data_IF_686693412569
#
_entry.id   IF_686693412569
#
_cell.length_a   1.000
_cell.length_b   1.000
_cell.length_c   1.000
_cell.angle_alpha   90.00
_cell.angle_beta   90.00
_cell.angle_gamma   90.00
#
_symmetry.space_group_name_H-M   'P 1'
#
loop_
_entity.id
_entity.type
_entity.pdbx_description
1 polymer ?
#
# COMPACT_ATOMS: atom_id res chain seq x y z
N UNK A 1 7.33 4.36 26.74
CA UNK A 1 7.15 3.71 25.18
C UNK A 1 8.45 3.46 24.42
N UNK A 2 9.12 2.60 24.95
CA UNK A 2 10.68 2.41 24.55
C UNK A 2 10.20 2.19 23.12
N UNK A 3 10.35 3.29 21.64
CA UNK A 3 10.71 2.92 20.45
C UNK A 3 11.78 2.48 20.01
N UNK A 4 11.94 0.75 19.90
CA UNK A 4 12.70 0.35 18.43
C UNK A 4 12.45 1.14 17.62
N UNK A 5 14.29 1.37 16.95
CA UNK A 5 14.44 2.06 15.69
C UNK A 5 13.98 0.92 14.95
N UNK A 6 12.98 1.46 14.13
CA UNK A 6 12.23 1.12 13.01
C UNK A 6 13.75 0.80 12.04
N UNK A 7 13.74 -0.77 11.53
CA UNK A 7 14.92 -1.22 9.93
C UNK A 7 14.60 -0.32 8.99
N UNK A 8 16.02 0.44 8.80
CA UNK A 8 15.21 0.99 7.66
C UNK A 8 15.04 0.48 6.13
N UNK A 9 15.86 -1.04 6.48
CA UNK A 9 16.09 -2.21 5.07
C UNK A 9 15.83 -3.74 5.60
N UNK A 10 15.45 -4.50 4.96
CA UNK A 10 15.77 -5.79 5.05
C UNK A 10 15.95 -6.41 3.53
N UNK A 11 16.59 -8.02 3.88
CA UNK A 11 16.86 -8.55 2.56
C UNK A 11 16.01 -9.73 2.73
N UNK A 12 15.58 -10.21 1.55
CA UNK A 12 14.97 -11.92 0.84
C UNK A 12 15.66 -12.10 0.28
N UNK A 13 15.34 -13.47 0.33
CA UNK A 13 15.94 -14.56 -0.95
C UNK A 13 15.33 -14.98 -1.60
N UNK A 14 15.36 -15.21 -3.01
CA UNK A 14 14.44 -15.77 -4.10
C UNK A 14 14.79 -17.08 -3.90
N UNK A 15 13.63 -18.22 -3.67
CA UNK A 15 14.37 -19.64 -3.42
C UNK A 15 14.53 -20.09 -4.46
N UNK A 16 14.34 -20.03 -5.91
CA UNK A 16 14.58 -20.62 -6.75
C UNK A 16 16.29 -19.98 -7.81
N UNK A 17 16.48 -18.73 -7.24
CA UNK A 17 18.36 -18.53 -7.78
C UNK A 17 18.99 -18.14 -6.75
N UNK A 18 18.33 -18.37 -5.56
CA UNK A 18 19.28 -18.02 -3.90
C UNK A 18 20.38 -16.87 -3.70
N UNK A 19 19.43 -16.28 -4.90
CA UNK A 19 19.67 -14.68 -4.94
C UNK A 19 18.87 -13.62 -3.93
N UNK A 20 19.81 -12.95 -2.79
CA UNK A 20 19.62 -12.24 -1.96
C UNK A 20 19.15 -10.27 -2.93
N UNK A 21 18.44 -9.86 -2.63
CA UNK A 21 17.55 -8.58 -2.75
C UNK A 21 17.41 -7.50 -1.60
N UNK A 22 18.19 -6.86 -1.30
CA UNK A 22 17.79 -5.82 0.18
C UNK A 22 16.68 -5.14 -0.85
N UNK A 23 15.74 -4.79 0.33
CA UNK A 23 14.58 -4.16 0.37
C UNK A 23 14.54 -2.81 1.23
N UNK A 24 14.07 -1.54 1.20
CA UNK A 24 14.09 -0.43 2.08
C UNK A 24 12.82 0.27 1.51
N UNK A 25 12.62 0.94 2.62
CA UNK A 25 11.77 2.44 2.87
C UNK A 25 10.35 1.74 2.77
N UNK A 26 9.69 2.22 1.19
CA UNK A 26 8.36 2.00 1.01
C UNK A 26 8.24 0.20 0.51
N UNK A 27 9.26 -0.30 -0.07
CA UNK A 27 9.00 -1.51 -0.38
C UNK A 27 8.97 -2.33 0.54
N UNK A 28 9.96 -1.83 1.37
CA UNK A 28 9.95 -2.88 2.69
C UNK A 28 8.77 -3.04 3.65
N UNK A 29 7.91 -1.90 3.47
CA UNK A 29 6.57 -1.38 4.24
C UNK A 29 5.61 -2.47 3.58
N UNK A 30 5.65 -2.50 2.76
CA UNK A 30 5.33 -2.91 1.68
C UNK A 30 4.97 -4.42 1.90
N UNK A 31 5.93 -5.07 1.59
CA UNK A 31 6.46 -6.36 1.44
C UNK A 31 6.15 -6.93 2.90
N UNK A 32 6.16 -6.23 3.74
CA UNK A 32 6.04 -6.58 5.30
C UNK A 32 4.30 -6.47 5.98
N UNK A 33 3.63 -5.89 4.90
CA UNK A 33 2.24 -5.96 5.38
C UNK A 33 1.67 -6.57 5.36
N UNK A 34 0.88 -7.20 6.29
CA UNK A 34 0.38 -8.77 6.43
C UNK A 34 -0.80 -8.36 5.75
N UNK A 35 -1.29 -7.11 5.48
CA UNK A 35 -3.11 -6.95 4.76
C UNK A 35 -2.48 -6.91 3.28
N UNK A 36 -1.01 -6.73 2.54
CA UNK A 36 -0.94 -6.42 1.16
C UNK A 36 -1.59 -7.70 0.35
N UNK A 37 -2.05 -7.03 -0.83
CA UNK A 37 -2.95 -8.36 -1.62
C UNK A 37 -1.40 -7.81 -3.25
N UNK A 38 -0.03 -7.56 -2.79
CA UNK A 38 0.96 -7.40 -3.28
C UNK A 38 1.30 -9.05 -3.95
N UNK A 39 0.97 -9.34 -5.29
CA UNK A 39 1.68 -10.99 -5.47
C UNK A 39 2.72 -11.16 -5.76
N UNK A 40 3.27 -9.81 -6.37
CA UNK A 40 4.86 -9.86 -7.29
C UNK A 40 5.82 -9.57 -6.45
N UNK A 41 7.14 -9.89 -6.35
CA UNK A 41 8.38 -8.57 -6.02
C UNK A 41 9.73 -8.76 -7.04
N UNK A 42 10.25 -7.65 -6.91
CA UNK A 42 11.68 -8.01 -7.98
C UNK A 42 12.03 -8.74 -7.64
N UNK A 43 13.22 -9.82 -8.30
CA UNK A 43 14.36 -10.61 -7.67
C UNK A 43 15.79 -9.66 -8.84
N UNK A 44 16.97 -8.91 -7.98
CA UNK A 44 17.65 -8.70 -8.75
C UNK A 44 18.65 -9.37 -9.24
N UNK A 45 18.97 -10.56 -8.70
CA UNK A 45 19.94 -11.90 -9.51
C UNK A 45 19.33 -12.51 -10.86
N UNK A 46 17.42 -12.69 -10.76
CA UNK A 46 17.10 -13.06 -12.29
C UNK A 46 16.92 -11.38 -13.02
N UNK A 47 16.78 -10.49 -12.61
CA UNK A 47 16.14 -9.52 -13.30
C UNK A 47 14.83 -9.43 -13.54
N UNK A 48 14.02 -9.64 -12.83
CA UNK A 48 12.51 -10.24 -13.34
C UNK A 48 11.63 -10.13 -11.95
N UNK A 49 10.53 -10.04 -12.21
CA UNK A 49 9.43 -10.31 -11.36
C UNK A 49 8.96 -11.92 -10.90
N UNK A 50 9.29 -12.25 -9.10
CA UNK A 50 8.68 -13.22 -9.13
C UNK A 50 7.59 -13.47 -8.79
N UNK A 51 6.62 -14.13 -7.87
CA UNK A 51 5.76 -14.57 -6.76
C UNK A 51 6.48 -14.22 -5.70
N UNK A 52 5.37 -13.16 -4.71
CA UNK A 52 5.76 -13.16 -3.04
C UNK A 52 5.80 -14.68 -2.32
N UNK A 53 5.46 -16.02 -2.96
CA UNK A 53 5.33 -16.75 -2.75
C UNK A 53 6.64 -17.67 -2.47
N UNK A 54 7.47 -17.25 -3.51
CA UNK A 54 8.87 -17.88 -4.41
C UNK A 54 9.68 -17.24 -2.96
N UNK A 55 9.79 -15.92 -2.66
CA UNK A 55 10.62 -15.43 -1.55
C UNK A 55 10.29 -15.72 0.14
N UNK A 56 11.34 -15.26 0.47
CA UNK A 56 11.70 -15.82 2.23
C UNK A 56 12.89 -14.79 2.58
N UNK A 57 12.28 -14.47 3.92
CA UNK A 57 12.89 -13.04 4.24
C UNK A 57 14.52 -14.13 4.69
N UNK A 58 15.73 -13.48 4.25
CA UNK A 58 16.84 -13.84 4.69
C UNK A 58 17.48 -14.24 6.07
N UNK A 59 16.93 -13.07 6.87
CA UNK A 59 17.02 -13.30 8.63
C UNK A 59 16.50 -14.51 9.13
N UNK A 60 15.15 -14.72 9.07
CA UNK A 60 14.23 -15.64 9.39
C UNK A 60 14.34 -17.13 8.71
N UNK A 61 14.05 -17.21 7.26
CA UNK A 61 14.15 -17.66 6.34
C UNK A 61 12.71 -18.22 6.42
N UNK A 62 11.54 -17.62 7.05
CA UNK A 62 9.96 -17.46 6.85
C UNK A 62 9.92 -17.00 5.36
N UNK A 63 8.84 -18.05 4.97
CA UNK A 63 8.77 -17.06 3.70
C UNK A 63 7.79 -16.13 3.56
N UNK A 64 7.61 -15.18 3.19
CA UNK A 64 6.81 -13.79 2.84
C UNK A 64 5.73 -13.35 3.22
N UNK A 65 4.93 -14.49 2.31
CA UNK A 65 3.34 -15.28 2.47
C UNK A 65 3.09 -15.80 3.77
N UNK A 66 4.08 -16.63 4.47
CA UNK A 66 3.65 -17.28 5.64
C UNK A 66 3.77 -15.97 7.00
N UNK A 67 4.69 -15.62 6.97
CA UNK A 67 4.65 -14.38 7.55
C UNK A 67 3.81 -13.62 7.05
N UNK A 68 3.13 -13.14 6.54
CA UNK A 68 1.62 -12.70 6.40
C UNK A 68 0.71 -12.77 6.73
N UNK A 69 0.68 -14.30 6.54
CA UNK A 69 -0.14 -14.90 6.93
C UNK A 69 -0.79 -15.28 8.41
N UNK A 70 0.48 -15.03 9.06
CA UNK A 70 1.24 -14.98 10.28
C UNK A 70 0.49 -14.06 11.20
N UNK A 71 1.18 -12.42 10.94
CA UNK A 71 0.63 -11.10 11.02
C UNK A 71 -0.97 -10.90 10.89
N UNK A 72 -1.32 -11.47 10.07
CA UNK A 72 -3.25 -10.84 9.62
C UNK A 72 -3.91 -12.06 10.12
N UNK A 73 -3.68 -13.06 11.37
CA UNK A 73 -4.87 -13.61 11.66
C UNK A 73 -6.29 -12.98 12.57
N UNK A 74 -5.31 -11.88 13.09
CA UNK A 74 -6.88 -11.23 13.46
C UNK A 74 -7.61 -10.51 12.89
N UNK A 75 -7.13 -10.33 11.21
CA UNK A 75 -8.15 -9.46 10.41
C UNK A 75 -9.08 -9.99 9.88
N UNK A 76 -10.12 -9.44 9.77
CA UNK A 76 -11.66 -9.69 9.41
C UNK A 76 -11.53 -9.92 7.94
N UNK A 77 -12.47 -10.42 7.14
CA UNK A 77 -12.58 -10.29 5.62
C UNK A 77 -12.73 -9.24 5.23
N UNK A 78 -13.47 -8.55 6.20
CA UNK A 78 -13.52 -7.07 5.28
C UNK A 78 -12.73 -5.63 5.67
N UNK A 79 -12.32 -6.00 6.84
CA UNK A 79 -10.82 -5.08 7.13
C UNK A 79 -9.53 -5.92 5.55
N UNK A 80 -9.29 -7.05 5.35
CA UNK A 80 -8.89 -7.76 4.25
C UNK A 80 -9.18 -6.94 2.87
N UNK A 81 -10.75 -6.48 2.74
CA UNK A 81 -11.17 -6.14 1.41
C UNK A 81 -11.01 -4.27 1.54
N UNK A 82 -10.69 -3.56 2.64
CA UNK A 82 -10.59 -2.48 2.78
C UNK A 82 -9.11 -2.27 1.98
N UNK A 83 -8.62 -2.86 2.59
CA UNK A 83 -6.76 -2.56 2.50
C UNK A 83 -6.49 -3.41 0.81
N UNK A 84 -7.48 -3.62 0.32
CA UNK A 84 -7.24 -3.95 -0.86
C UNK A 84 -6.70 -3.44 -2.18
N UNK A 85 -5.93 -3.48 -3.01
CA UNK A 85 -5.55 -1.88 -4.10
C UNK A 85 -6.99 -2.24 -5.20
N UNK A 86 -7.96 -2.96 -5.00
CA UNK A 86 -9.04 -2.58 -5.80
C UNK A 86 -9.59 -1.56 -5.08
N UNK A 87 -10.20 -1.68 -3.68
CA UNK A 87 -10.48 -0.76 -3.00
C UNK A 87 -10.24 0.67 -3.05
N UNK A 88 -8.67 0.88 -3.11
CA UNK A 88 -7.92 1.96 -3.36
C UNK A 88 -7.95 2.53 -4.36
N UNK A 89 -8.14 1.66 -5.19
CA UNK A 89 -7.83 1.94 -6.57
C UNK A 89 -9.06 2.65 -7.25
N UNK A 90 -10.24 2.12 -6.90
CA UNK A 90 -11.55 2.42 -6.40
C UNK A 90 -11.86 3.43 -6.54
N UNK A 91 -12.01 3.86 -4.76
CA UNK A 91 -12.06 5.06 -3.79
C UNK A 91 -11.60 6.21 -4.69
N UNK A 92 -10.05 5.92 -5.53
CA UNK A 92 -9.09 7.22 -5.90
C UNK A 92 -10.06 7.55 -7.32
N UNK A 93 -10.57 6.21 -8.46
CA UNK A 93 -11.05 6.61 -9.34
C UNK A 93 -12.27 7.26 -9.29
N UNK A 94 -13.12 7.34 -8.36
CA UNK A 94 -14.44 7.69 -7.67
C UNK A 94 -14.41 9.05 -7.48
N UNK A 95 -13.08 9.23 -6.28
CA UNK A 95 -12.72 10.40 -5.89
C UNK A 95 -12.72 11.31 -7.40
N UNK A 96 -12.10 10.92 -8.25
CA UNK A 96 -11.35 11.58 -9.46
C UNK A 96 -12.99 12.21 -10.42
N UNK A 97 -13.55 11.18 -10.83
CA UNK A 97 -15.19 11.14 -11.41
C UNK A 97 -15.78 12.37 -10.08
N UNK A 98 -15.97 12.06 -9.53
CA UNK A 98 -16.79 12.80 -8.36
C UNK A 98 -16.31 14.44 -8.37
N UNK A 99 -15.22 14.51 -8.04
CA UNK A 99 -14.49 15.94 -8.48
C UNK A 99 -14.64 16.58 -9.54
N UNK A 100 -14.33 15.83 -10.55
CA UNK A 100 -14.47 16.73 -12.00
C UNK A 100 -16.32 16.78 -12.21
N UNK A 101 -17.06 15.40 -11.45
CA UNK A 101 -18.37 16.45 -11.79
C UNK A 101 -18.84 17.55 -11.13
N UNK A 102 -18.75 17.36 -9.87
CA UNK A 102 -18.58 18.81 -8.58
C UNK A 102 -18.01 19.93 -9.29
N UNK A 103 -16.46 19.88 -9.88
CA UNK A 103 -16.04 21.10 -10.45
C UNK A 103 -17.05 21.50 -11.75
N UNK A 104 -17.45 20.61 -12.57
CA UNK A 104 -18.65 21.24 -13.56
C UNK A 104 -19.67 21.90 -12.76
N UNK A 105 -20.42 21.42 -12.00
CA UNK A 105 -21.70 21.87 -11.44
C UNK A 105 -21.04 23.52 -10.68
N UNK A 106 -19.95 23.71 -10.07
CA UNK A 106 -19.26 24.73 -9.18
C UNK A 106 -18.95 25.70 -9.96
N UNK A 107 -18.50 25.51 -11.13
CA UNK A 107 -17.98 26.33 -12.13
C UNK A 107 -18.91 26.92 -13.05
N UNK A 108 -20.07 26.01 -13.19
CA UNK A 108 -20.82 25.87 -14.28
C UNK A 108 -21.09 27.58 -15.12
N UNK A 109 -21.62 28.94 -14.41
CA UNK A 109 -21.43 29.69 -14.88
C UNK A 109 -19.78 30.42 -15.29
N UNK A 110 -18.95 29.54 -15.60
CA UNK A 110 -17.63 30.81 -14.47
C UNK A 110 -17.22 30.72 -16.94
N UNK A 111 -16.31 31.48 -16.81
CA UNK A 111 -15.58 31.57 -18.21
C UNK A 111 -14.72 30.17 -18.69
N UNK A 112 -15.08 29.67 -20.04
CA UNK A 112 -14.44 28.40 -20.02
C UNK A 112 -13.22 28.13 -20.21
N UNK A 113 -11.86 29.18 -20.04
CA UNK A 113 -10.68 29.26 -19.51
C UNK A 113 -10.55 28.71 -17.71
N UNK A 114 -11.64 29.49 -17.35
CA UNK A 114 -11.31 28.76 -16.08
C UNK A 114 -11.94 27.86 -15.82
N UNK A 115 -12.84 26.97 -16.76
CA UNK A 115 -13.47 25.61 -16.58
C UNK A 115 -12.54 24.87 -16.70
N UNK A 116 -11.63 24.94 -17.95
CA UNK A 116 -10.51 23.96 -18.38
C UNK A 116 -9.20 23.91 -17.17
N UNK A 117 -8.94 24.70 -16.65
CA UNK A 117 -8.16 24.68 -15.54
C UNK A 117 -8.91 24.08 -14.06
N UNK A 118 -10.00 24.50 -13.55
CA UNK A 118 -10.75 24.54 -11.96
C UNK A 118 -11.25 23.15 -12.25
N UNK A 119 -12.07 22.68 -13.47
CA UNK A 119 -12.34 21.64 -13.32
C UNK A 119 -11.71 20.44 -12.93
N UNK A 120 -10.68 20.04 -13.72
CA UNK A 120 -8.94 19.02 -13.45
C UNK A 120 -8.43 19.30 -12.22
N UNK A 121 -8.52 20.31 -11.63
CA UNK A 121 -7.68 21.08 -10.39
C UNK A 121 -8.61 20.24 -9.06
N UNK A 122 -10.08 20.58 -9.29
CA UNK A 122 -10.93 20.32 -8.15
C UNK A 122 -10.88 18.34 -8.01
N UNK A 123 -11.56 17.81 -9.53
CA UNK A 123 -10.78 16.54 -9.37
C UNK A 123 -9.28 15.74 -8.88
N UNK A 124 -8.41 16.71 -8.78
CA UNK A 124 -6.96 16.16 -8.37
C UNK A 124 -6.99 16.53 -6.90
N UNK A 125 -7.76 17.29 -6.20
CA UNK A 125 -7.82 17.80 -4.60
C UNK A 125 -8.79 17.11 -4.54
N UNK A 126 -9.73 16.65 -4.77
CA UNK A 126 -10.37 15.28 -4.21
C UNK A 126 -9.83 14.02 -3.76
N UNK A 127 -8.63 13.30 -5.24
CA UNK A 127 -7.66 12.37 -4.91
C UNK A 127 -7.06 12.33 -4.15
N UNK A 128 -5.88 13.86 -3.43
CA UNK A 128 -5.43 13.92 -3.25
C UNK A 128 -5.94 14.06 -1.49
N UNK A 129 -7.46 14.55 -0.95
CA UNK A 129 -7.90 14.29 0.38
C UNK A 129 -8.30 13.20 0.81
N UNK A 130 -9.45 12.33 -0.24
CA UNK A 130 -9.60 11.02 -0.47
C UNK A 130 -8.28 9.99 0.36
N UNK A 131 -7.02 10.43 -0.99
CA UNK A 131 -5.99 9.56 -0.80
C UNK A 131 -5.37 9.44 0.25
N UNK A 132 -5.66 10.50 1.58
CA UNK A 132 -4.85 11.39 2.38
C UNK A 132 -5.54 10.24 3.79
N UNK A 133 -7.27 10.33 3.32
CA UNK A 133 -7.86 9.74 4.38
C UNK A 133 -8.27 8.24 4.34
N UNK A 134 -7.84 7.86 3.34
CA UNK A 134 -7.31 5.75 2.78
C UNK A 134 -6.26 5.74 4.00
N UNK A 135 -5.36 6.61 3.70
CA UNK A 135 -3.56 5.98 4.06
C UNK A 135 -3.96 5.97 5.87
N UNK A 136 -4.69 7.03 6.28
CA UNK A 136 -4.78 7.30 7.74
C UNK A 136 -5.84 5.96 8.63
N UNK A 137 -6.71 5.48 7.60
CA UNK A 137 -7.77 4.42 7.59
C UNK A 137 -6.79 3.24 7.77
N UNK A 138 -6.16 2.99 6.80
CA UNK A 138 -5.45 2.08 6.44
C UNK A 138 -4.26 1.47 8.20
N UNK A 139 -3.92 2.41 8.00
CA UNK A 139 -2.96 2.47 9.42
C UNK A 139 -3.44 2.47 10.91
N UNK A 140 -4.68 2.76 10.57
CA UNK A 140 -5.84 2.88 12.11
C UNK A 140 -5.83 0.80 12.10
N UNK A 141 -6.51 0.56 10.73
CA UNK A 141 -6.44 -0.83 10.70
C UNK A 141 -5.55 -2.19 10.88
N UNK A 142 -4.40 -1.62 10.57
CA UNK A 142 -3.30 -2.22 10.60
C UNK A 142 -2.64 -1.96 12.38
N UNK A 143 -3.23 -1.42 13.14
CA UNK A 143 -2.71 -0.65 14.53
C UNK A 143 -3.49 -1.99 14.73
N UNK A 144 -5.09 -1.82 14.37
CA UNK A 144 -5.98 -2.91 14.89
C UNK A 144 -5.33 -4.02 14.87
N UNK A 145 -5.02 -4.68 13.77
CA UNK A 145 -4.32 -5.98 13.65
C UNK A 145 -2.99 -6.83 14.15
N UNK A 146 -2.50 -5.70 13.63
CA UNK A 146 -0.77 -5.94 14.22
C UNK A 146 -0.31 -5.60 15.56
N UNK A 147 -0.60 -4.60 16.28
CA UNK A 147 -0.28 -3.84 17.27
C UNK A 147 0.69 -2.42 16.71
N UNK A 148 0.96 -2.79 15.29
CA UNK A 148 1.54 -1.51 15.04
C UNK A 148 1.15 -0.74 13.70
N UNK A 149 1.84 0.72 13.87
CA UNK A 149 1.12 1.66 12.94
C UNK A 149 1.83 1.25 11.21
N UNK A 150 3.58 1.36 11.65
CA UNK A 150 4.62 0.74 10.69
C UNK A 150 5.04 -0.55 10.59
N UNK A 151 4.45 -1.37 9.56
CA UNK A 151 4.67 -2.88 9.35
C UNK A 151 5.88 -3.39 9.28
N UNK A 152 7.17 -2.34 9.14
CA UNK A 152 8.51 -2.94 9.07
C UNK A 152 9.47 -3.36 10.96
N UNK A 153 8.44 -3.02 11.67
CA UNK A 153 8.71 -3.32 13.31
C UNK A 153 8.30 -4.25 13.55
N UNK A 154 7.81 -5.39 12.42
CA UNK A 154 6.83 -6.65 12.95
C UNK A 154 8.20 -7.94 12.50
N UNK A 155 7.99 -8.47 12.80
CA UNK A 155 9.22 -9.53 13.28
C UNK A 155 8.73 -11.04 13.28
#
# INVERSE_FOLDING_TARGET
>A
MNHLPVPDRRTYVHEKCQGLTEVGENSFEELSNPLSDVPRTWCYTCHSFGLVSEFAWADTGEKIIDYRARHSVRATSLERFFCSRVVWFGTLALALIGGIIGGFVLFDDSEWLLKLVMIPFTGFVCVILIGAGLIESTKTILWRVCGFRDTRQLK
#
